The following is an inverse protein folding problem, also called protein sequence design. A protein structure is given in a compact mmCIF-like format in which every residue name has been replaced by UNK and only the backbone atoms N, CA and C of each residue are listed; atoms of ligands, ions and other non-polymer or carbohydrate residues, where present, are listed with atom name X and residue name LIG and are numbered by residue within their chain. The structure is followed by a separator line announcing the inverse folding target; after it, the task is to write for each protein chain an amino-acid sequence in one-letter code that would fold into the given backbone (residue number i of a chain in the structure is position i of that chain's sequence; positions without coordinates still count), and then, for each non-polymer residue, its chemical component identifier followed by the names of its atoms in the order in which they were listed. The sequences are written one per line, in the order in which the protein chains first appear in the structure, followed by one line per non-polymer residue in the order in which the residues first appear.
data_IF_730772189708
#
_entry.id   IF_730772189708
#
_cell.length_a   1.000
_cell.length_b   1.000
_cell.length_c   1.000
_cell.angle_alpha   90.00
_cell.angle_beta   90.00
_cell.angle_gamma   90.00
#
_symmetry.space_group_name_H-M   'P 1'
#
loop_
_entity.id
_entity.type
_entity.pdbx_description
1 polymer ?
#
# COMPACT_ATOMS: atom_id res chain seq x y z
N UNK A 1 -2.06 -0.20 -22.56
CA UNK A 1 -0.85 0.56 -22.18
C UNK A 1 -0.45 0.90 -20.59
N UNK A 2 0.34 0.97 -20.17
CA UNK A 2 0.67 1.38 -18.90
C UNK A 2 1.11 2.49 -18.41
N UNK A 3 0.25 2.91 -17.25
CA UNK A 3 0.43 4.51 -16.87
C UNK A 3 1.56 4.63 -16.44
N UNK A 4 1.97 5.32 -16.18
CA UNK A 4 3.23 5.54 -15.82
C UNK A 4 3.57 5.81 -14.16
N UNK A 5 2.24 6.53 -13.45
CA UNK A 5 1.80 6.34 -12.55
C UNK A 5 1.50 5.37 -12.32
N UNK A 6 1.38 4.07 -12.61
CA UNK A 6 1.58 2.71 -12.25
C UNK A 6 2.68 2.08 -11.41
N UNK A 7 3.64 2.06 -12.42
CA UNK A 7 4.83 1.88 -11.99
C UNK A 7 5.55 2.33 -10.41
N UNK A 8 5.48 3.97 -10.48
CA UNK A 8 5.85 4.24 -9.48
C UNK A 8 5.07 4.08 -8.02
N UNK A 9 3.47 3.80 -8.38
CA UNK A 9 2.79 3.29 -7.56
C UNK A 9 3.08 2.22 -6.33
N UNK A 10 3.67 1.05 -7.68
CA UNK A 10 4.08 -0.46 -7.24
C UNK A 10 5.52 -0.05 -6.37
N UNK A 11 6.40 0.84 -7.07
CA UNK A 11 7.37 0.91 -6.01
C UNK A 11 7.36 1.12 -4.82
N UNK A 12 6.34 2.29 -4.16
CA UNK A 12 6.00 3.03 -2.88
C UNK A 12 5.47 1.73 -2.35
N UNK A 13 4.42 0.94 -2.93
CA UNK A 13 3.92 -0.26 -2.26
C UNK A 13 5.00 -1.41 -2.08
N UNK A 14 5.96 -1.40 -2.65
CA UNK A 14 7.32 -2.59 -2.42
C UNK A 14 7.28 -3.02 -0.95
N UNK A 15 7.30 -2.08 -0.04
CA UNK A 15 7.39 -2.94 1.68
C UNK A 15 6.43 -3.56 1.90
N UNK A 16 5.07 -3.30 1.22
CA UNK A 16 4.30 -4.29 1.93
C UNK A 16 3.84 -5.50 0.41
N UNK A 17 4.86 -5.58 -0.14
CA UNK A 17 4.29 -6.71 -1.19
C UNK A 17 4.34 -7.99 -0.96
N UNK A 18 5.08 -8.25 -0.07
CA UNK A 18 5.27 -9.61 0.24
C UNK A 18 3.95 -9.89 1.21
N UNK A 19 3.20 -9.17 1.57
CA UNK A 19 2.01 -9.04 2.56
C UNK A 19 0.86 -8.86 1.31
N UNK A 20 0.54 -8.21 0.81
CA UNK A 20 0.04 -8.26 -0.31
C UNK A 20 -0.04 -9.62 -1.65
N UNK A 21 1.10 -10.22 -1.63
CA UNK A 21 1.24 -11.34 -2.54
C UNK A 21 1.11 -12.66 -1.79
N UNK A 22 0.72 -12.79 -0.22
CA UNK A 22 0.54 -13.91 0.60
C UNK A 22 -1.14 -14.76 0.66
N UNK A 23 -1.23 -15.42 -0.18
CA UNK A 23 -2.54 -15.94 -0.19
C UNK A 23 -3.60 -15.81 1.23
N UNK A 24 -2.74 -16.42 2.75
CA UNK A 24 -3.78 -16.06 3.97
C UNK A 24 -3.83 -14.48 4.36
N UNK A 25 -3.13 -13.87 3.83
CA UNK A 25 -3.76 -12.29 4.17
C UNK A 25 -4.76 -11.95 2.73
N UNK A 26 -5.89 -11.10 4.17
CA UNK A 26 -7.03 -10.91 3.70
C UNK A 26 -7.17 -9.46 3.57
N UNK A 27 -6.17 -8.72 4.94
CA UNK A 27 -6.46 -6.91 4.46
C UNK A 27 -5.23 -6.26 4.74
N UNK A 28 -4.70 -5.82 4.36
CA UNK A 28 -3.59 -4.29 5.20
C UNK A 28 -4.05 -3.35 5.11
N UNK A 29 -3.71 -2.53 6.32
CA UNK A 29 -3.98 -1.23 6.81
C UNK A 29 -3.12 -1.14 7.12
N UNK A 30 -2.78 0.35 6.59
CA UNK A 30 -1.88 1.50 7.35
C UNK A 30 -2.53 2.68 8.19
N UNK A 31 -2.73 2.80 8.99
CA UNK A 31 -3.49 4.26 9.42
C UNK A 31 -2.43 5.23 9.92
N UNK A 32 -1.03 4.75 10.35
CA UNK A 32 0.05 6.13 10.70
C UNK A 32 1.30 5.83 10.07
N UNK A 33 1.92 6.84 9.60
CA UNK A 33 3.35 6.18 9.12
C UNK A 33 4.19 5.56 10.21
N UNK A 34 5.05 4.54 9.51
CA UNK A 34 6.01 3.68 10.32
C UNK A 34 5.30 1.86 10.45
N UNK A 35 3.99 2.01 10.60
CA UNK A 35 3.57 0.74 11.03
C UNK A 35 2.53 0.36 10.08
N UNK A 36 2.49 -0.82 9.76
CA UNK A 36 1.12 -1.53 9.12
C UNK A 36 0.46 -2.74 9.94
N UNK A 37 -0.83 -2.84 10.07
CA UNK A 37 -1.36 -3.73 10.25
C UNK A 37 -2.04 -5.30 9.21
N UNK A 38 -1.76 -6.59 9.57
CA UNK A 38 -1.85 -7.32 8.61
C UNK A 38 -3.01 -8.44 9.32
N UNK A 39 -4.20 -8.52 8.58
CA UNK A 39 -4.88 -9.28 9.08
C UNK A 39 -5.11 -10.66 7.83
N UNK A 40 -4.11 -11.88 8.84
CA UNK A 40 -3.92 -13.44 8.30
C UNK A 40 -4.60 -13.92 8.86
N UNK A 41 -5.70 -15.26 8.19
CA UNK A 41 -6.02 -16.24 8.78
C UNK A 41 -6.85 -16.05 9.94
N UNK A 42 -7.56 -14.44 9.95
CA UNK A 42 -8.50 -13.84 11.14
C UNK A 42 -8.21 -13.87 12.24
N UNK A 43 -6.64 -13.11 12.10
CA UNK A 43 -5.93 -12.25 13.31
C UNK A 43 -5.23 -11.00 12.77
N UNK A 44 -5.04 -9.98 13.61
CA UNK A 44 -4.45 -9.05 13.01
C UNK A 44 -3.02 -9.41 13.60
N UNK A 45 -2.40 -8.79 13.08
CA UNK A 45 -0.53 -8.46 13.32
C UNK A 45 -0.24 -7.02 13.34
N UNK A 46 0.30 -6.50 14.19
CA UNK A 46 1.19 -5.48 13.63
C UNK A 46 2.61 -5.31 13.35
N UNK A 47 2.56 -4.49 12.79
CA UNK A 47 4.37 -4.57 12.06
C UNK A 47 5.01 -3.12 11.61
N UNK A 48 5.75 -3.35 12.57
CA UNK A 48 6.63 -2.03 12.40
C UNK A 48 7.52 -1.28 10.66
N UNK A 49 7.22 -1.12 10.03
CA UNK A 49 7.62 -0.40 8.75
C UNK A 49 7.73 1.13 8.33
N UNK A 50 9.47 1.06 9.37
CA UNK A 50 9.89 2.47 9.26
C UNK A 50 9.85 3.45 7.84
N UNK A 51 10.07 2.43 6.68
CA UNK A 51 9.87 3.11 5.77
C UNK A 51 9.02 3.25 5.11
N UNK A 52 7.70 3.13 5.76
CA UNK A 52 6.63 3.59 5.13
C UNK A 52 6.13 5.27 5.89
N UNK A 53 7.45 6.11 5.65
CA UNK A 53 7.16 7.28 6.30
C UNK A 53 5.82 8.19 5.71
N UNK A 54 5.79 9.30 6.35
CA UNK A 54 4.58 10.36 5.77
C UNK A 54 4.52 10.81 4.06
N UNK A 55 5.86 10.81 4.03
CA UNK A 55 6.26 11.33 2.58
C UNK A 55 5.84 10.53 1.73
N UNK A 56 6.16 9.18 2.18
CA UNK A 56 5.80 7.80 1.02
C UNK A 56 4.63 7.60 0.81
N UNK A 57 3.97 7.78 2.29
CA UNK A 57 1.97 7.42 2.52
C UNK A 57 1.47 8.92 1.38
N UNK A 58 1.84 9.76 1.71
CA UNK A 58 1.00 11.11 1.06
C UNK A 58 1.37 10.78 -0.61
N UNK A 59 2.39 9.86 -1.28
CA UNK A 59 3.17 10.28 -2.36
C UNK A 59 1.87 8.36 -3.19
N UNK A 60 2.01 7.84 -2.35
CA UNK A 60 1.23 6.24 -2.15
C UNK A 60 -0.69 7.29 -2.49
N UNK A 61 -0.69 7.85 -1.82
CA UNK A 61 -2.52 8.47 -1.91
C UNK A 61 -2.53 8.90 -2.94
N UNK A 62 -1.74 10.17 -2.95
CA UNK A 62 -1.67 10.82 -4.34
C UNK A 62 -1.84 10.34 -5.44
N UNK A 63 -1.02 9.39 -5.89
CA UNK A 63 -0.97 8.33 -6.99
C UNK A 63 -1.86 7.43 -7.50
N UNK A 64 -2.56 7.20 -6.16
CA UNK A 64 -3.84 6.04 -6.45
C UNK A 64 -4.78 7.00 -6.26
N UNK A 65 -4.82 8.28 -6.05
CA UNK A 65 -6.52 9.20 -6.28
C UNK A 65 -6.57 9.45 -7.30
N UNK A 66 -5.09 9.95 -8.31
CA UNK A 66 -4.84 10.11 -9.54
C UNK A 66 -5.35 9.04 -10.25
N UNK A 67 -4.65 8.17 -9.96
CA UNK A 67 -5.24 6.79 -10.63
C UNK A 67 -6.72 6.22 -11.34
N UNK A 68 -7.32 6.56 -9.92
CA UNK A 68 -9.10 6.33 -9.76
C UNK A 68 -9.45 6.99 -10.58
N UNK A 69 -9.27 8.71 -10.44
CA UNK A 69 -10.26 9.45 -11.06
C UNK A 69 -9.91 9.28 -12.50
N UNK A 70 -8.64 9.20 -13.23
CA UNK A 70 -8.93 9.03 -14.55
C UNK A 70 -9.63 7.21 -14.94
N UNK A 71 -9.42 6.38 -14.19
CA UNK A 71 -10.75 5.60 -14.24
C UNK A 71 -12.10 6.16 -14.52
N UNK A 72 -12.15 6.59 -13.56
CA UNK A 72 -13.96 7.34 -13.40
C UNK A 72 -14.54 7.82 -14.58
N UNK A 73 -13.08 9.14 -15.28
CA UNK A 73 -13.50 9.91 -16.85
C UNK A 73 -14.08 9.31 -17.76
#
# INVERSE_FOLDING_TARGET
MTRSGERTLRMLLEPLAAWLADPPTTEVCVNMPGEAFVERRGAWERHDVPVLDFARLDAIATLAAAMTAQDVG
#
